data_IF_824989305456
#
_entry.id   IF_824989305456
#
_cell.length_a   1.000
_cell.length_b   1.000
_cell.length_c   1.000
_cell.angle_alpha   90.00
_cell.angle_beta   90.00
_cell.angle_gamma   90.00
#
_symmetry.space_group_name_H-M   'P 1'
#
loop_
_entity.id
_entity.type
_entity.pdbx_description
1 polymer ?
#
# COMPACT_ATOMS: atom_id res chain seq x y z
N UNK A 1 31.52 19.98 -13.49
CA UNK A 1 31.09 19.48 -12.77
C UNK A 1 29.93 19.07 -12.13
N UNK A 2 29.55 20.43 -11.44
CA UNK A 2 28.41 20.41 -10.53
C UNK A 2 27.10 20.24 -11.37
N UNK A 3 27.08 20.31 -13.25
CA UNK A 3 25.98 20.53 -13.82
C UNK A 3 25.80 18.55 -13.85
N UNK A 4 26.81 17.67 -13.89
CA UNK A 4 26.87 16.28 -13.71
C UNK A 4 26.10 15.77 -12.56
N UNK A 5 26.80 16.56 -11.43
CA UNK A 5 26.42 16.04 -9.91
C UNK A 5 24.47 16.51 -9.92
N UNK A 6 24.09 17.49 -10.83
CA UNK A 6 22.83 17.68 -10.64
C UNK A 6 21.66 17.36 -11.84
N UNK A 7 22.00 16.87 -12.91
CA UNK A 7 21.98 15.75 -13.22
C UNK A 7 21.32 14.20 -12.98
N UNK A 8 22.35 13.82 -12.20
CA UNK A 8 22.94 12.89 -11.61
C UNK A 8 21.93 12.02 -10.62
N UNK A 9 21.97 13.65 -9.97
CA UNK A 9 20.96 13.66 -8.63
C UNK A 9 19.42 13.81 -9.21
N UNK A 10 19.08 14.25 -9.85
CA UNK A 10 17.66 14.38 -10.26
C UNK A 10 17.29 13.30 -11.13
N UNK A 11 18.23 12.16 -11.96
CA UNK A 11 17.84 11.24 -12.19
C UNK A 11 17.23 9.94 -11.17
N UNK A 12 18.44 9.95 -10.61
CA UNK A 12 18.27 8.87 -8.65
C UNK A 12 16.83 9.51 -7.92
N UNK A 13 16.36 10.72 -8.19
CA UNK A 13 15.22 10.95 -7.28
C UNK A 13 13.56 10.52 -8.55
N UNK A 14 14.39 10.75 -9.71
CA UNK A 14 12.71 10.28 -10.55
C UNK A 14 12.90 8.85 -10.69
N UNK A 15 13.73 7.85 -9.97
CA UNK A 15 13.52 6.77 -10.38
C UNK A 15 13.47 5.80 -8.99
N UNK A 16 13.71 6.86 -7.97
CA UNK A 16 13.31 6.67 -6.38
C UNK A 16 11.59 6.70 -6.48
N UNK A 17 11.57 8.24 -7.07
CA UNK A 17 9.81 8.37 -7.07
C UNK A 17 9.68 7.49 -7.83
N UNK A 18 9.38 7.13 -8.75
CA UNK A 18 9.01 5.54 -9.95
C UNK A 18 8.82 4.62 -9.08
N UNK A 19 9.66 4.43 -8.38
CA UNK A 19 9.58 2.57 -6.94
C UNK A 19 8.50 2.82 -6.21
N UNK A 20 8.39 4.17 -5.78
CA UNK A 20 7.59 4.41 -4.80
C UNK A 20 6.07 4.09 -5.45
N UNK A 21 6.06 4.94 -6.55
CA UNK A 21 4.65 5.22 -7.29
C UNK A 21 4.29 3.47 -7.35
N UNK A 22 4.96 2.86 -8.45
CA UNK A 22 4.99 1.45 -8.42
C UNK A 22 4.67 0.85 -7.33
N UNK A 23 5.26 0.72 -6.19
CA UNK A 23 5.28 0.28 -4.58
C UNK A 23 3.74 0.87 -4.12
N UNK A 24 3.13 1.96 -4.32
CA UNK A 24 1.78 2.48 -3.85
C UNK A 24 0.56 1.85 -4.91
N UNK A 25 0.96 1.39 -6.01
CA UNK A 25 0.05 0.66 -7.04
C UNK A 25 -0.26 -0.54 -6.56
N UNK A 26 1.00 -1.13 -6.57
CA UNK A 26 0.99 -2.58 -5.53
C UNK A 26 0.40 -2.27 -4.44
N UNK A 27 0.86 -1.88 -3.16
CA UNK A 27 0.09 -1.80 -2.41
C UNK A 27 -1.81 -1.55 -2.28
N UNK A 28 -1.82 -0.79 -3.08
CA UNK A 28 -3.33 -0.57 -3.70
C UNK A 28 -4.04 -1.81 -3.92
N UNK A 29 -3.70 -2.10 -4.85
CA UNK A 29 -3.82 -3.59 -5.46
C UNK A 29 -3.67 -4.71 -4.74
N UNK A 30 -3.22 -5.08 -3.69
CA UNK A 30 -3.02 -5.28 -2.40
C UNK A 30 -4.10 -6.00 -1.67
N UNK A 31 -4.63 -4.35 -1.45
CA UNK A 31 -5.43 -4.33 -0.10
C UNK A 31 -6.85 -4.20 -0.91
N UNK A 32 -7.36 -3.96 -2.11
CA UNK A 32 -8.31 -4.08 -3.39
C UNK A 32 -8.28 -6.11 -3.52
N UNK A 33 -7.24 -6.66 -3.43
CA UNK A 33 -7.37 -8.26 -3.28
C UNK A 33 -7.87 -8.40 -2.06
N UNK A 34 -7.17 -8.11 -0.96
CA UNK A 34 -7.61 -8.72 0.11
C UNK A 34 -9.21 -8.41 0.96
N UNK A 35 -9.62 -7.03 0.32
CA UNK A 35 -11.05 -6.58 0.33
C UNK A 35 -12.18 -7.92 0.00
N UNK A 36 -11.82 -8.03 -1.40
CA UNK A 36 -12.65 -9.24 -2.36
C UNK A 36 -12.57 -10.89 -1.74
N UNK A 37 -11.03 -11.04 -1.15
CA UNK A 37 -10.89 -12.18 -0.32
C UNK A 37 -12.30 -12.33 0.95
N UNK A 38 -11.81 -11.17 1.69
CA UNK A 38 -12.69 -11.17 2.26
C UNK A 38 -14.22 -11.77 2.37
N UNK A 39 -14.72 -10.61 1.56
CA UNK A 39 -15.99 -10.76 0.72
C UNK A 39 -16.32 -12.52 0.17
N UNK A 40 -15.20 -12.98 -0.08
CA UNK A 40 -15.50 -14.24 -0.49
C UNK A 40 -15.59 -15.17 -0.10
N UNK A 41 -14.82 -14.91 1.25
CA UNK A 41 -15.20 -15.94 2.22
C UNK A 41 -16.37 -15.93 3.17
N UNK A 42 -16.52 -14.14 3.29
CA UNK A 42 -18.07 -14.55 4.02
C UNK A 42 -19.18 -14.93 3.49
N UNK A 43 -18.83 -14.67 1.94
CA UNK A 43 -19.88 -15.45 1.10
C UNK A 43 -19.93 -16.66 1.14
N UNK A 44 -18.88 -17.64 1.48
CA UNK A 44 -18.67 -19.19 1.91
C UNK A 44 -19.21 -19.56 3.27
N UNK A 45 -18.65 -18.77 4.57
CA UNK A 45 -19.15 -19.31 5.56
C UNK A 45 -20.71 -18.82 5.54
N UNK A 46 -21.10 -18.26 4.90
CA UNK A 46 -22.99 -17.78 5.19
C UNK A 46 -23.73 -19.20 4.08
N UNK A 47 -23.65 -19.82 3.37
CA UNK A 47 -23.35 -20.36 2.37
C UNK A 47 -23.38 -22.09 3.21
N UNK A 48 -22.89 -21.59 4.45
CA UNK A 48 -22.78 -22.55 5.14
C UNK A 48 -23.43 -22.86 6.29
N UNK A 49 -24.23 -21.79 6.73
CA UNK A 49 -25.68 -21.46 7.34
C UNK A 49 -25.10 -20.45 8.65
N UNK A 50 -23.71 -20.10 8.37
CA UNK A 50 -23.32 -19.02 9.44
C UNK A 50 -24.15 -17.84 8.78
N UNK A 51 -24.71 -16.55 10.18
CA UNK A 51 -24.85 -15.61 10.23
C UNK A 51 -23.99 -14.48 9.10
N UNK A 52 -24.54 -13.52 8.42
CA UNK A 52 -23.53 -12.52 7.61
C UNK A 52 -22.82 -12.27 8.70
N UNK A 53 -23.56 -11.65 9.68
CA UNK A 53 -22.89 -10.77 10.92
C UNK A 53 -21.80 -11.43 11.71
N UNK A 54 -22.29 -13.17 12.14
CA UNK A 54 -20.97 -13.99 12.52
C UNK A 54 -19.90 -13.87 11.60
N UNK A 55 -20.24 -14.61 10.61
CA UNK A 55 -19.01 -14.57 9.04
C UNK A 55 -18.03 -13.36 8.98
N UNK A 56 -18.69 -12.01 9.05
CA UNK A 56 -18.04 -11.26 8.59
C UNK A 56 -16.96 -10.83 10.18
N UNK A 57 -17.74 -11.23 11.30
CA UNK A 57 -16.69 -10.73 12.73
C UNK A 57 -15.83 -12.16 12.68
N UNK A 58 -15.81 -13.69 12.33
CA UNK A 58 -15.05 -14.12 12.01
C UNK A 58 -13.49 -13.75 11.30
N UNK A 59 -13.89 -13.47 9.88
CA UNK A 59 -13.25 -13.10 8.58
C UNK A 59 -12.80 -12.18 8.97
N UNK A 60 -12.82 -10.66 9.58
CA UNK A 60 -12.03 -9.58 9.91
C UNK A 60 -10.98 -9.79 10.87
N UNK A 61 -11.53 -10.90 12.11
CA UNK A 61 -10.45 -11.40 13.18
C UNK A 61 -8.58 -11.98 12.45
N UNK A 62 -9.59 -13.29 11.22
CA UNK A 62 -8.71 -13.75 10.75
C UNK A 62 -8.15 -13.39 9.80
N UNK A 63 -8.13 -12.04 9.03
CA UNK A 63 -7.25 -11.26 8.23
C UNK A 63 -6.96 -10.19 8.88
N UNK A 64 -7.16 -9.60 10.50
CA UNK A 64 -6.88 -8.53 10.93
C UNK A 64 -5.45 -8.11 10.51
N UNK A 65 -4.48 -9.38 10.63
CA UNK A 65 -3.01 -9.05 10.53
C UNK A 65 -2.21 -8.90 9.21
N UNK A 66 -3.08 -9.18 8.14
CA UNK A 66 -2.86 -9.13 6.89
C UNK A 66 -3.34 -7.85 6.64
N UNK A 67 -4.82 -7.51 6.93
CA UNK A 67 -4.68 -5.76 6.47
C UNK A 67 -3.91 -4.79 7.62
N UNK A 68 -3.44 -5.30 8.58
CA UNK A 68 -2.83 -4.21 9.25
C UNK A 68 -1.35 -4.15 8.46
N UNK A 69 -0.59 -4.73 8.11
CA UNK A 69 0.51 -5.10 7.66
C UNK A 69 0.43 -4.43 5.95
N UNK A 70 -1.07 -4.44 5.52
CA UNK A 70 -0.88 -3.97 4.07
C UNK A 70 -1.10 -2.61 4.44
N UNK A 71 -1.73 -1.79 5.25
CA UNK A 71 -2.05 -0.80 5.79
C UNK A 71 -0.93 0.09 6.36
N UNK A 72 -0.02 -0.37 6.93
CA UNK A 72 1.39 0.09 7.50
C UNK A 72 2.18 0.12 5.94
N UNK A 73 2.20 -0.95 5.26
CA UNK A 73 2.86 -0.55 4.58
C UNK A 73 2.72 0.45 3.34
N UNK A 74 1.35 1.08 3.38
CA UNK A 74 0.79 2.23 2.19
C UNK A 74 1.14 3.62 2.97
N UNK A 75 0.96 3.61 4.71
CA UNK A 75 1.58 4.64 5.24
C UNK A 75 2.64 4.83 5.39
N UNK A 76 3.60 3.83 5.13
CA UNK A 76 5.20 3.62 5.36
C UNK A 76 5.53 4.70 3.91
N UNK A 77 5.07 3.85 2.89
CA UNK A 77 5.31 4.02 1.48
C UNK A 77 4.90 5.58 1.14
N UNK A 78 3.53 6.06 1.92
CA UNK A 78 3.17 8.14 1.89
C UNK A 78 4.19 8.73 2.60
N UNK A 79 4.88 8.22 3.70
CA UNK A 79 5.54 8.85 4.11
C UNK A 79 6.74 9.14 3.84
N UNK A 80 7.95 8.29 2.99
CA UNK A 80 8.62 8.00 1.68
C UNK A 80 8.68 9.06 0.91
N UNK A 81 7.55 9.13 0.37
CA UNK A 81 6.59 10.07 -1.00
C UNK A 81 6.79 11.49 -0.64
N UNK A 82 6.24 11.80 0.88
CA UNK A 82 6.20 13.09 1.25
C UNK A 82 8.07 14.04 1.62
N UNK A 83 8.80 12.40 2.10
CA UNK A 83 10.35 12.77 2.20
C UNK A 83 10.89 13.49 0.72
N UNK A 84 10.63 12.25 -0.36
CA UNK A 84 11.15 12.81 -1.30
C UNK A 84 10.64 14.11 -2.26
N UNK A 85 9.24 14.20 -1.80
CA UNK A 85 8.65 15.93 -2.44
C UNK A 85 9.14 16.70 -1.99
N UNK A 86 9.26 16.77 0.07
CA UNK A 86 9.88 17.56 0.38
C UNK A 86 11.37 17.74 0.47
N UNK A 87 12.10 17.03 0.01
CA UNK A 87 13.88 16.81 -0.22
C UNK A 87 14.04 17.79 -1.55
N UNK A 88 13.02 17.31 -2.81
CA UNK A 88 13.56 18.38 -4.11
C UNK A 88 12.91 20.18 -3.76
N UNK A 89 11.50 20.06 -2.66
CA UNK A 89 11.47 21.57 -2.44
C UNK A 89 12.98 22.49 -1.48
N UNK A 90 12.96 21.24 -0.67
CA UNK A 90 15.02 22.19 -0.31
C UNK A 90 15.78 22.53 -1.07
N UNK A 91 15.92 21.75 -2.17
CA UNK A 91 16.93 21.89 -2.46
C UNK A 91 16.94 22.61 -4.02
N UNK A 92 15.64 23.27 -4.30
CA UNK A 92 15.70 25.05 -5.05
C UNK A 92 16.19 26.23 -4.14
#
# INVERSE_FOLDING_TARGET
MEWFDSVRKNKMNETLYEIAMKNKAKLDEMLDEHYEFVESEVKRLVSMGISEENARKLVADMSEETRKVILDGIEENKKNLERFISSQIIEE
#
